data_IF_360829271826
#
_entry.id   IF_360829271826
#
_cell.length_a   1.000
_cell.length_b   1.000
_cell.length_c   1.000
_cell.angle_alpha   90.00
_cell.angle_beta   90.00
_cell.angle_gamma   90.00
#
_symmetry.space_group_name_H-M   'P 1'
#
loop_
_entity.id
_entity.type
_entity.pdbx_description
1 polymer ?
#
# COMPACT_ATOMS: atom_id res chain seq x y z
N UNK A 1 -2.75 -33.27 18.32
CA UNK A 1 -3.96 -32.43 17.64
C UNK A 1 -4.89 -32.62 18.94
N UNK A 2 -5.47 -31.15 18.92
CA UNK A 2 -6.58 -30.85 19.70
C UNK A 2 -6.26 -29.34 19.78
N UNK A 3 -6.25 -28.45 19.20
CA UNK A 3 -5.42 -26.95 18.92
C UNK A 3 -6.84 -26.46 19.11
N UNK A 4 -6.82 -25.12 18.19
CA UNK A 4 -7.98 -24.12 18.62
C UNK A 4 -9.25 -24.64 17.74
N UNK A 5 -10.16 -24.71 18.18
CA UNK A 5 -11.50 -25.11 17.32
C UNK A 5 -11.68 -23.56 16.57
N UNK A 6 -12.23 -22.45 17.01
CA UNK A 6 -12.35 -21.55 16.50
C UNK A 6 -11.55 -20.45 15.80
N UNK A 7 -10.25 -20.37 16.30
CA UNK A 7 -9.63 -19.34 15.58
C UNK A 7 -8.38 -20.03 14.48
N UNK A 8 -8.23 -19.68 13.89
CA UNK A 8 -7.37 -20.46 12.66
C UNK A 8 -6.73 -19.30 11.97
N UNK A 9 -5.03 -19.61 11.98
CA UNK A 9 -4.00 -18.53 11.31
C UNK A 9 -3.81 -19.98 10.13
N UNK A 10 -4.02 -18.60 8.70
CA UNK A 10 -3.63 -19.22 7.59
C UNK A 10 -4.79 -21.35 7.39
N UNK A 11 -6.10 -21.01 8.25
CA UNK A 11 -6.81 -21.89 7.91
C UNK A 11 -6.42 -23.23 8.72
N UNK A 12 -5.35 -23.20 9.81
CA UNK A 12 -4.73 -23.83 10.59
C UNK A 12 -5.23 -24.24 11.76
N UNK A 13 -5.20 -25.01 12.50
CA UNK A 13 -5.40 -24.99 14.44
C UNK A 13 -4.48 -24.07 15.00
N UNK A 14 -4.19 -23.80 16.35
CA UNK A 14 -3.29 -23.18 16.85
C UNK A 14 -3.08 -23.91 18.25
N UNK A 15 -1.55 -24.26 18.57
CA UNK A 15 -1.65 -25.23 19.82
C UNK A 15 -1.65 -24.65 20.83
N UNK A 16 -2.76 -25.21 21.91
CA UNK A 16 -2.77 -24.46 22.97
C UNK A 16 -2.14 -25.29 24.58
N UNK A 17 -2.20 -24.33 25.60
CA UNK A 17 -1.65 -24.77 26.78
C UNK A 17 -2.32 -26.56 27.09
N UNK A 18 -1.59 -27.76 27.23
CA UNK A 18 -2.04 -28.95 28.08
C UNK A 18 -2.77 -29.64 26.95
N UNK A 19 -3.56 -29.06 25.89
CA UNK A 19 -4.49 -29.62 25.26
C UNK A 19 -3.87 -30.26 23.72
N UNK A 20 -3.13 -29.36 23.04
CA UNK A 20 -2.22 -30.11 21.71
C UNK A 20 -0.79 -30.46 21.82
N UNK A 21 -0.31 -30.87 20.99
CA UNK A 21 0.93 -31.15 20.06
C UNK A 21 0.82 -31.15 19.05
N UNK A 22 2.41 -30.68 18.59
CA UNK A 22 2.75 -30.52 17.21
C UNK A 22 2.62 -31.86 16.34
N UNK A 23 3.23 -32.28 16.42
CA UNK A 23 3.37 -33.96 15.85
C UNK A 23 3.66 -35.34 16.99
N UNK A 24 3.80 -36.27 15.91
CA UNK A 24 4.53 -37.58 16.77
C UNK A 24 5.33 -37.83 16.49
N UNK A 25 6.50 -37.32 17.05
CA UNK A 25 8.16 -37.70 16.35
C UNK A 25 8.25 -39.79 16.66
N UNK A 26 8.22 -40.30 15.48
CA UNK A 26 8.57 -41.89 15.60
C UNK A 26 10.26 -41.12 15.14
N UNK A 27 10.93 -41.91 15.27
CA UNK A 27 12.16 -41.93 15.02
C UNK A 27 12.72 -42.32 13.67
N UNK A 28 13.76 -42.98 13.20
CA UNK A 28 14.23 -43.84 12.25
C UNK A 28 13.53 -45.41 12.75
N UNK A 29 12.53 -45.38 12.50
CA UNK A 29 11.75 -46.63 13.44
C UNK A 29 12.88 -48.12 12.89
N UNK A 30 13.01 -47.74 11.83
CA UNK A 30 14.00 -48.66 11.16
C UNK A 30 14.95 -49.66 12.17
N UNK A 31 15.99 -49.15 13.14
CA UNK A 31 16.77 -49.37 13.72
C UNK A 31 16.03 -49.64 15.22
N UNK A 32 14.70 -50.25 15.41
CA UNK A 32 14.55 -50.59 16.80
C UNK A 32 15.51 -51.43 17.72
N UNK A 33 16.20 -50.29 18.13
CA UNK A 33 16.82 -51.05 19.44
C UNK A 33 15.64 -50.38 20.68
N UNK A 34 15.29 -51.65 21.45
CA UNK A 34 14.82 -51.34 22.60
C UNK A 34 15.84 -50.85 23.72
N UNK A 35 14.87 -50.03 24.19
CA UNK A 35 15.85 -48.58 25.63
C UNK A 35 16.48 -47.57 24.52
N UNK A 36 15.82 -46.77 23.68
CA UNK A 36 16.98 -45.31 23.13
C UNK A 36 16.43 -44.37 24.29
N UNK A 37 15.63 -44.74 25.38
CA UNK A 37 15.70 -43.55 26.00
C UNK A 37 15.94 -44.49 27.64
N UNK A 38 16.80 -44.32 28.22
CA UNK A 38 17.34 -44.92 29.64
C UNK A 38 16.21 -45.19 30.71
N UNK A 39 15.39 -44.23 30.50
CA UNK A 39 14.54 -44.42 31.61
C UNK A 39 13.01 -45.02 31.31
N UNK A 40 12.83 -44.34 29.95
CA UNK A 40 11.44 -44.95 30.23
C UNK A 40 11.14 -46.03 29.11
N UNK A 41 12.06 -46.50 28.38
CA UNK A 41 12.47 -47.26 27.19
C UNK A 41 11.66 -47.36 25.84
N UNK A 42 10.81 -46.59 25.91
CA UNK A 42 10.30 -45.84 24.64
C UNK A 42 10.58 -45.11 23.86
N UNK A 43 10.41 -45.62 22.44
CA UNK A 43 11.12 -45.00 21.26
C UNK A 43 10.75 -43.77 19.99
N UNK A 44 8.92 -43.67 20.90
CA UNK A 44 8.53 -42.67 19.69
C UNK A 44 7.38 -42.18 21.09
N UNK A 45 7.16 -40.23 20.62
CA UNK A 45 6.31 -39.34 21.81
C UNK A 45 5.81 -38.59 20.84
N UNK A 46 4.60 -37.61 21.36
CA UNK A 46 4.20 -36.49 21.12
C UNK A 46 4.80 -35.32 21.36
N UNK A 47 5.35 -34.44 20.21
CA UNK A 47 5.62 -33.18 20.53
C UNK A 47 4.82 -31.87 21.65
N UNK A 48 4.98 -31.73 22.54
CA UNK A 48 4.45 -30.86 23.45
C UNK A 48 5.68 -29.69 23.65
N UNK A 49 4.54 -28.65 24.21
CA UNK A 49 4.93 -27.40 24.36
C UNK A 49 5.32 -26.94 25.92
N UNK A 50 5.97 -27.10 26.51
CA UNK A 50 6.29 -26.55 27.83
C UNK A 50 6.26 -24.21 28.11
N UNK A 51 6.55 -23.94 27.71
CA UNK A 51 5.86 -22.75 27.50
C UNK A 51 5.02 -22.02 26.82
N UNK A 52 4.55 -21.02 27.45
CA UNK A 52 3.13 -20.67 26.52
C UNK A 52 2.99 -19.02 26.62
N UNK A 53 2.10 -18.17 25.90
CA UNK A 53 2.05 -16.57 25.95
C UNK A 53 0.83 -16.60 27.29
N UNK A 54 1.36 -15.78 28.27
CA UNK A 54 0.49 -15.80 29.70
C UNK A 54 -0.68 -14.53 28.95
N UNK A 55 -0.33 -13.29 27.95
CA UNK A 55 -1.15 -12.27 27.40
C UNK A 55 -1.87 -12.67 26.16
N UNK A 56 -1.30 -13.80 25.57
CA UNK A 56 -2.08 -14.02 24.39
C UNK A 56 -2.27 -15.57 24.36
N UNK A 57 -3.92 -15.46 24.62
CA UNK A 57 -5.60 -16.34 24.51
C UNK A 57 -5.68 -16.52 22.99
N UNK A 58 -6.05 -17.90 22.82
CA UNK A 58 -7.21 -18.17 21.54
C UNK A 58 -8.04 -19.71 22.38
N UNK A 59 -9.40 -19.30 21.51
CA UNK A 59 -10.26 -20.35 22.29
C UNK A 59 -10.11 -20.36 23.91
N UNK A 60 -9.97 -18.95 24.61
CA UNK A 60 -9.86 -18.90 26.50
C UNK A 60 -8.29 -19.29 26.69
N UNK A 61 -7.46 -20.42 26.03
CA UNK A 61 -6.68 -20.69 26.16
C UNK A 61 -4.73 -20.19 25.98
N UNK A 62 -4.06 -20.29 26.45
CA UNK A 62 -2.82 -19.72 26.35
C UNK A 62 -2.27 -20.43 24.84
N UNK A 63 -1.67 -19.85 23.95
CA UNK A 63 -0.86 -20.31 23.37
C UNK A 63 0.38 -20.06 22.88
N UNK A 64 1.05 -21.14 22.22
CA UNK A 64 2.59 -20.84 21.88
C UNK A 64 2.89 -20.22 21.14
N UNK A 65 4.29 -19.46 21.10
CA UNK A 65 5.00 -18.47 20.44
C UNK A 65 6.15 -19.28 19.82
N UNK A 66 6.56 -18.40 18.69
CA UNK A 66 7.64 -18.79 18.28
C UNK A 66 9.07 -19.04 18.39
N UNK A 67 9.05 -19.39 19.99
CA UNK A 67 9.73 -19.44 20.25
C UNK A 67 10.36 -20.02 21.84
N UNK A 68 8.89 -20.35 22.13
CA UNK A 68 8.59 -21.25 23.20
C UNK A 68 9.49 -22.45 23.22
N UNK A 69 9.71 -23.13 24.58
CA UNK A 69 10.29 -24.28 24.66
C UNK A 69 9.07 -25.86 24.64
N UNK A 70 9.92 -26.64 23.92
CA UNK A 70 9.50 -28.11 23.56
C UNK A 70 9.79 -29.16 23.96
N UNK A 71 9.09 -30.41 24.19
CA UNK A 71 9.79 -31.97 23.86
C UNK A 71 9.80 -32.13 22.95
N UNK A 72 10.08 -32.88 22.61
CA UNK A 72 10.39 -34.17 20.88
C UNK A 72 10.53 -35.59 21.92
N UNK A 73 10.67 -35.78 22.90
CA UNK A 73 11.03 -36.96 23.02
C UNK A 73 10.40 -38.12 23.16
N UNK A 74 10.53 -39.83 23.06
CA UNK A 74 10.09 -40.69 22.95
C UNK A 74 9.45 -41.09 24.29
N UNK A 75 8.76 -40.24 25.25
CA UNK A 75 7.74 -40.92 26.37
C UNK A 75 6.68 -39.20 26.83
N UNK A 76 7.21 -38.02 26.10
CA UNK A 76 6.65 -36.62 26.52
C UNK A 76 5.44 -36.91 27.23
N UNK A 77 5.15 -36.18 28.16
CA UNK A 77 5.85 -34.82 28.64
C UNK A 77 6.82 -35.34 29.65
N UNK A 78 6.89 -36.38 29.84
CA UNK A 78 8.32 -37.28 30.63
C UNK A 78 9.45 -37.71 29.84
N UNK A 79 10.17 -36.63 29.70
CA UNK A 79 10.98 -37.13 28.56
C UNK A 79 12.07 -37.34 29.31
N UNK A 80 13.36 -37.91 28.53
CA UNK A 80 14.62 -38.56 29.51
C UNK A 80 15.76 -36.93 29.19
N UNK A 81 15.52 -35.90 28.56
CA UNK A 81 16.02 -34.84 28.51
C UNK A 81 15.35 -33.55 28.39
N UNK A 82 16.12 -32.49 28.80
CA UNK A 82 15.49 -31.21 29.00
C UNK A 82 14.59 -30.57 27.76
N UNK A 83 13.98 -29.37 28.05
CA UNK A 83 13.33 -29.22 27.05
C UNK A 83 13.97 -28.52 25.95
N UNK A 84 13.72 -28.09 24.54
CA UNK A 84 14.75 -27.32 23.99
C UNK A 84 13.77 -26.24 23.09
N UNK A 85 14.71 -25.24 22.89
CA UNK A 85 13.60 -23.72 21.94
C UNK A 85 13.28 -24.98 20.46
N UNK A 86 11.73 -24.35 20.38
CA UNK A 86 11.39 -24.50 19.01
C UNK A 86 11.28 -23.69 18.49
N UNK A 87 12.43 -23.07 17.26
CA UNK A 87 12.59 -21.95 16.27
C UNK A 87 11.18 -22.24 15.56
N UNK A 88 10.24 -21.51 15.33
CA UNK A 88 9.60 -21.46 14.36
C UNK A 88 10.58 -20.78 12.70
N UNK A 89 10.24 -21.36 11.78
CA UNK A 89 10.78 -20.32 10.63
C UNK A 89 9.52 -19.38 10.60
N UNK A 90 9.54 -18.16 10.20
CA UNK A 90 8.79 -16.81 9.84
C UNK A 90 8.35 -17.23 8.22
N UNK A 91 7.09 -17.63 8.11
CA UNK A 91 6.80 -17.73 6.35
C UNK A 91 6.06 -16.41 6.49
N UNK A 92 6.80 -15.25 6.09
CA UNK A 92 5.78 -14.23 5.32
C UNK A 92 4.35 -14.76 4.69
N UNK A 93 3.51 -13.62 5.49
CA UNK A 93 1.72 -14.02 4.26
C UNK A 93 2.37 -13.64 3.19
N UNK A 94 1.98 -14.39 2.17
CA UNK A 94 1.92 -14.22 0.83
C UNK A 94 1.03 -13.27 0.57
N UNK A 95 1.84 -12.24 0.12
CA UNK A 95 1.34 -10.52 -0.13
C UNK A 95 0.24 -10.59 -1.98
N UNK A 96 -0.86 -10.45 -1.58
CA UNK A 96 -2.05 -10.35 -2.85
C UNK A 96 -2.08 -9.06 -2.88
N UNK A 97 -2.04 -8.53 -4.18
CA UNK A 97 -2.77 -6.83 -5.07
C UNK A 97 -3.90 -6.63 -4.04
N UNK A 98 -5.11 -7.71 -3.81
CA UNK A 98 -6.13 -7.71 -2.87
C UNK A 98 -6.09 -6.37 -1.51
N UNK A 99 -4.62 -7.02 -1.15
CA UNK A 99 -4.40 -5.96 0.16
C UNK A 99 -3.73 -4.88 0.18
N UNK A 100 -4.07 -4.22 -0.96
CA UNK A 100 -3.92 -2.67 -1.41
C UNK A 100 -4.90 -1.78 -1.58
N UNK A 101 -6.36 -2.16 -1.89
CA UNK A 101 -7.58 -2.17 -2.02
C UNK A 101 -7.76 -1.58 -2.62
N UNK A 102 -7.14 -1.62 -4.27
CA UNK A 102 -7.29 -0.40 -5.01
C UNK A 102 -8.43 -0.64 -6.05
N UNK A 103 -9.39 -0.01 -6.06
CA UNK A 103 -10.64 0.89 -6.38
C UNK A 103 -10.53 1.62 -7.64
N UNK A 104 -11.57 1.69 -8.28
CA UNK A 104 -11.99 3.60 -8.60
C UNK A 104 -11.84 4.67 -8.14
N UNK A 105 -11.79 5.51 -8.29
CA UNK A 105 -11.98 6.87 -7.68
C UNK A 105 -13.04 6.73 -6.87
N UNK A 106 -14.52 6.64 -7.86
CA UNK A 106 -15.80 6.66 -7.48
C UNK A 106 -16.43 5.66 -6.70
N UNK A 107 -15.16 4.63 -6.50
CA UNK A 107 -15.60 3.33 -5.30
C UNK A 107 -15.39 3.05 -4.27
N UNK A 108 -14.06 4.16 -3.82
CA UNK A 108 -12.92 3.47 -2.85
C UNK A 108 -13.39 5.16 -1.72
N UNK A 109 -13.68 4.03 -0.31
CA UNK A 109 -14.16 4.95 0.53
C UNK A 109 -13.23 5.25 1.50
N UNK A 110 -12.55 6.07 1.97
CA UNK A 110 -11.00 6.41 2.97
C UNK A 110 -11.52 6.70 3.95
N UNK A 111 -10.67 6.38 4.93
CA UNK A 111 -11.09 6.77 6.53
C UNK A 111 -10.99 8.05 6.80
N UNK A 112 -10.96 8.63 7.98
CA UNK A 112 -10.38 9.74 8.24
C UNK A 112 -8.73 10.01 8.69
N UNK A 113 -8.67 11.28 8.04
CA UNK A 113 -7.05 11.37 7.66
C UNK A 113 -6.70 11.00 6.40
N UNK A 114 -6.79 9.91 6.29
CA UNK A 114 -6.64 9.48 4.44
C UNK A 114 -7.67 10.42 3.44
N UNK A 115 -7.05 10.29 2.03
CA UNK A 115 -7.94 10.80 0.67
C UNK A 115 -7.35 9.72 -0.42
N UNK A 116 -8.37 9.91 -1.20
CA UNK A 116 -8.54 8.87 -2.56
C UNK A 116 -6.99 9.71 -3.19
N UNK A 117 -6.18 7.92 -3.31
CA UNK A 117 -4.81 8.46 -4.19
C UNK A 117 -5.22 7.95 -5.38
N UNK A 118 -4.90 8.90 -6.57
CA UNK A 118 -4.97 7.94 -7.93
C UNK A 118 -3.40 7.92 -7.81
N UNK A 119 -3.46 5.93 -8.36
CA UNK A 119 -1.96 5.57 -8.57
C UNK A 119 -1.10 5.83 -9.42
N UNK A 120 -1.84 6.54 -10.48
CA UNK A 120 -1.28 7.13 -11.50
C UNK A 120 -1.39 8.90 -11.25
N UNK A 121 -1.06 9.76 -11.06
CA UNK A 121 -1.73 11.22 -10.67
C UNK A 121 -2.12 11.92 -12.10
N UNK A 122 -3.38 12.57 -11.84
CA UNK A 122 -3.98 12.84 -12.91
C UNK A 122 -3.02 14.22 -13.57
N UNK A 123 -1.94 14.87 -12.97
CA UNK A 123 -0.91 16.06 -13.87
C UNK A 123 -0.26 15.22 -15.26
N UNK A 124 -0.42 13.98 -15.51
CA UNK A 124 -0.13 13.46 -16.92
C UNK A 124 -0.93 14.00 -17.36
N UNK A 125 -2.24 13.66 -17.34
CA UNK A 125 -3.61 14.10 -18.21
C UNK A 125 -4.30 15.66 -18.43
N UNK A 126 -3.80 16.36 -17.00
CA UNK A 126 -4.39 17.59 -17.21
C UNK A 126 -3.38 18.91 -17.11
N UNK A 127 -4.81 20.08 -17.53
CA UNK A 127 -3.85 21.39 -17.69
C UNK A 127 -3.21 21.63 -15.99
N UNK A 128 -1.84 21.96 -16.16
CA UNK A 128 -1.01 22.14 -14.54
C UNK A 128 -1.77 23.11 -13.82
N UNK A 129 -1.93 22.97 -12.80
CA UNK A 129 -3.00 23.81 -11.77
C UNK A 129 -4.21 23.78 -12.03
N UNK A 130 -5.09 23.28 -13.06
CA UNK A 130 -6.07 22.91 -13.08
C UNK A 130 -6.53 21.41 -13.08
N UNK A 131 -7.17 20.65 -12.16
CA UNK A 131 -7.28 19.51 -12.10
C UNK A 131 -8.85 18.61 -12.79
N UNK A 132 -9.28 19.46 -12.77
CA UNK A 132 -10.74 19.31 -13.63
C UNK A 132 -10.75 19.38 -14.99
N UNK A 133 -9.62 19.87 -15.61
CA UNK A 133 -9.48 20.24 -16.96
C UNK A 133 -8.22 19.23 -17.86
N UNK A 134 -8.62 17.83 -18.40
CA UNK A 134 -8.37 17.28 -18.94
C UNK A 134 -8.09 18.03 -20.30
N UNK A 135 -6.86 17.50 -20.43
CA UNK A 135 -6.05 17.97 -21.56
C UNK A 135 -7.07 17.32 -22.86
N UNK A 136 -7.30 17.74 -24.01
CA UNK A 136 -7.87 17.06 -25.28
C UNK A 136 -7.48 16.31 -25.89
N UNK A 137 -6.56 16.14 -26.46
CA UNK A 137 -5.88 14.37 -26.06
C UNK A 137 -5.70 13.54 -25.18
N UNK A 138 -6.32 13.78 -23.97
CA UNK A 138 -6.31 12.88 -22.76
C UNK A 138 -7.82 12.69 -22.56
N UNK A 139 -8.92 13.22 -23.22
CA UNK A 139 -9.99 13.28 -22.76
C UNK A 139 -10.82 11.34 -22.39
N UNK A 140 -10.03 10.50 -23.27
CA UNK A 140 -10.33 9.41 -22.79
C UNK A 140 -10.09 9.16 -21.78
N UNK A 141 -9.16 9.58 -20.23
CA UNK A 141 -8.85 9.26 -19.16
C UNK A 141 -9.99 9.86 -18.73
N UNK A 142 -10.63 9.39 -17.33
CA UNK A 142 -11.59 9.33 -16.53
C UNK A 142 -10.98 9.04 -15.21
N UNK A 143 -10.76 10.48 -14.53
CA UNK A 143 -10.53 10.56 -12.60
C UNK A 143 -11.39 9.79 -12.02
N UNK A 144 -12.39 9.57 -12.31
CA UNK A 144 -13.60 8.68 -11.42
C UNK A 144 -13.49 7.11 -11.26
N UNK A 145 -13.13 7.08 -12.66
CA UNK A 145 -12.47 5.34 -13.06
C UNK A 145 -11.29 4.75 -12.46
N UNK A 146 -10.24 5.98 -12.87
CA UNK A 146 -9.13 5.49 -12.31
C UNK A 146 -8.44 4.79 -11.38
N UNK A 147 -7.61 3.77 -10.93
CA UNK A 147 -7.30 3.14 -9.76
C UNK A 147 -6.47 4.03 -9.26
N UNK A 148 -7.05 4.23 -7.80
CA UNK A 148 -6.86 4.52 -6.61
C UNK A 148 -6.75 3.67 -5.39
N UNK A 149 -5.97 4.22 -4.20
CA UNK A 149 -6.13 3.54 -3.06
C UNK A 149 -5.81 5.08 -1.87
N UNK A 150 -6.70 4.12 -0.65
CA UNK A 150 -6.50 5.08 0.09
C UNK A 150 -5.28 5.61 0.88
N UNK A 151 -4.84 6.49 0.99
CA UNK A 151 -3.05 7.28 1.31
C UNK A 151 -3.53 8.38 2.50
N UNK A 152 -2.51 8.14 3.66
CA UNK A 152 -2.73 9.00 4.42
C UNK A 152 -2.35 10.47 3.73
N UNK A 153 -3.29 11.32 4.40
CA UNK A 153 -3.02 13.00 3.73
C UNK A 153 -3.37 13.97 4.40
N UNK A 154 -4.20 13.58 5.74
CA UNK A 154 -4.08 14.60 6.74
C UNK A 154 -3.58 13.99 8.42
N UNK A 155 -3.25 14.93 8.86
CA UNK A 155 -3.08 14.90 10.34
C UNK A 155 -4.10 14.76 11.16
N UNK A 156 -4.53 14.03 11.72
CA UNK A 156 -5.60 13.84 12.69
C UNK A 156 -5.40 14.00 14.31
N UNK A 157 -6.40 14.23 14.76
CA UNK A 157 -6.53 14.18 16.65
C UNK A 157 -5.74 13.11 17.19
N UNK A 158 -4.73 13.42 17.92
CA UNK A 158 -4.15 12.22 18.27
C UNK A 158 -2.91 11.43 17.86
N UNK A 159 -2.78 12.05 16.52
CA UNK A 159 -1.39 11.45 15.63
C UNK A 159 -0.13 11.81 16.37
N UNK A 160 -0.06 13.07 17.11
CA UNK A 160 1.24 13.64 17.92
C UNK A 160 2.16 13.41 17.37
N UNK A 161 2.56 12.41 18.13
CA UNK A 161 3.83 11.47 17.97
C UNK A 161 4.17 10.78 16.68
N UNK A 162 3.37 10.07 16.02
CA UNK A 162 3.79 10.93 14.17
C UNK A 162 4.13 11.30 13.62
N UNK A 163 3.49 12.99 14.08
CA UNK A 163 3.84 13.72 13.42
C UNK A 163 4.79 14.40 13.88
N UNK A 164 5.54 14.68 15.28
CA UNK A 164 6.74 14.92 15.41
C UNK A 164 7.59 13.46 15.12
N UNK A 165 7.69 12.60 14.54
CA UNK A 165 8.40 12.23 14.16
C UNK A 165 8.26 12.13 12.80
N UNK A 166 7.96 12.44 11.49
CA UNK A 166 7.63 13.07 10.75
C UNK A 166 7.87 15.06 10.44
N UNK A 167 8.89 15.01 11.81
CA UNK A 167 9.68 16.65 11.79
C UNK A 167 7.82 17.86 11.75
N UNK A 168 6.79 17.79 11.96
CA UNK A 168 5.72 18.15 12.27
C UNK A 168 5.58 18.55 13.54
N UNK A 169 5.37 20.42 13.74
CA UNK A 169 5.17 20.84 15.07
C UNK A 169 3.66 20.46 15.48
N UNK A 170 4.20 19.60 16.86
CA UNK A 170 2.69 19.06 17.38
C UNK A 170 1.49 19.95 17.75
N UNK A 171 2.00 21.18 18.46
CA UNK A 171 0.56 22.32 18.74
C UNK A 171 -0.46 22.80 17.84
N UNK A 172 -0.36 22.38 16.45
CA UNK A 172 -0.73 22.80 15.54
C UNK A 172 -1.19 21.89 14.13
N UNK A 173 -1.02 20.70 14.23
CA UNK A 173 -1.21 19.37 13.46
C UNK A 173 -2.35 19.26 12.61
N UNK A 174 -3.71 19.08 13.26
CA UNK A 174 -4.66 19.20 12.61
C UNK A 174 -4.87 19.82 11.26
N UNK A 175 -5.62 18.91 10.41
CA UNK A 175 -5.72 18.90 9.29
C UNK A 175 -4.53 19.80 8.41
N UNK A 176 -3.55 19.12 8.64
CA UNK A 176 -2.31 20.05 7.93
C UNK A 176 -1.84 18.16 6.73
N UNK A 177 -1.57 18.57 5.47
CA UNK A 177 -1.98 17.76 4.43
C UNK A 177 0.02 17.50 4.23
N UNK A 178 1.03 18.79 5.01
CA UNK A 178 1.93 17.96 4.79
C UNK A 178 2.64 16.82 5.23
N UNK A 179 4.41 16.53 4.62
CA UNK A 179 4.90 15.78 5.12
C UNK A 179 3.98 14.29 5.69
N UNK A 180 2.62 14.31 5.03
CA UNK A 180 2.05 12.60 4.70
C UNK A 180 2.19 12.34 3.54
N UNK A 181 2.20 10.54 3.42
CA UNK A 181 2.57 9.83 1.96
C UNK A 181 1.76 10.46 1.23
N UNK A 182 0.68 11.13 0.77
CA UNK A 182 -0.13 11.85 0.08
C UNK A 182 0.67 13.12 -0.86
N UNK A 183 1.02 13.18 0.41
CA UNK A 183 2.03 15.10 0.00
C UNK A 183 3.30 14.45 -0.66
N UNK A 184 3.98 13.14 -0.03
CA UNK A 184 5.14 13.18 -0.70
C UNK A 184 4.83 12.23 -2.19
N UNK A 185 4.32 11.70 -1.72
CA UNK A 185 3.88 11.31 -3.34
C UNK A 185 3.70 11.77 -4.70
N UNK A 186 2.81 12.96 -4.45
CA UNK A 186 2.80 14.23 -4.82
C UNK A 186 3.72 15.36 -5.48
N UNK A 187 4.85 15.29 -4.49
CA UNK A 187 5.77 16.19 -5.28
C UNK A 187 6.96 15.58 -6.19
N UNK A 188 7.04 13.95 -5.29
CA UNK A 188 7.51 13.18 -6.32
C UNK A 188 7.06 13.07 -8.35
N UNK A 189 5.95 12.95 -8.37
CA UNK A 189 5.44 12.86 -9.16
C UNK A 189 5.44 14.53 -10.14
N UNK A 190 5.00 15.53 -9.26
CA UNK A 190 5.02 16.75 -9.70
C UNK A 190 6.75 17.17 -10.39
N UNK A 191 7.79 16.71 -9.53
CA UNK A 191 9.61 16.45 -10.26
C UNK A 191 9.65 15.35 -11.09
N UNK A 192 9.57 14.39 -11.16
CA UNK A 192 9.37 14.08 -12.50
C UNK A 192 8.61 14.28 -13.79
N UNK A 193 7.76 14.71 -13.74
CA UNK A 193 6.64 15.95 -14.80
C UNK A 193 7.66 17.07 -15.26
N UNK A 194 8.18 17.44 -14.37
CA UNK A 194 9.43 18.81 -14.01
C UNK A 194 10.91 18.07 -14.96
N UNK A 195 11.31 16.92 -14.40
CA UNK A 195 12.83 16.66 -15.19
C UNK A 195 12.58 15.94 -16.26
N UNK A 196 11.22 15.57 -16.67
CA UNK A 196 10.76 14.64 -17.72
C UNK A 196 9.89 14.97 -19.05
N UNK A 197 10.16 16.39 -19.35
CA UNK A 197 9.15 17.27 -20.32
C UNK A 197 8.76 16.20 -21.69
N UNK A 198 9.72 15.32 -22.10
CA UNK A 198 9.24 14.43 -23.05
C UNK A 198 9.26 12.97 -22.76
N UNK A 199 8.83 12.60 -21.33
CA UNK A 199 8.75 11.22 -21.00
C UNK A 199 7.76 10.81 -21.15
N UNK A 200 7.53 9.53 -21.22
CA UNK A 200 6.51 8.38 -21.40
C UNK A 200 5.67 8.03 -20.30
N UNK A 201 4.34 8.34 -20.36
CA UNK A 201 3.02 7.35 -19.72
C UNK A 201 3.85 6.23 -18.31
N UNK A 202 4.37 5.11 -19.66
CA UNK A 202 5.16 3.88 -18.62
C UNK A 202 5.89 4.22 -17.68
N UNK A 203 6.83 5.22 -18.04
CA UNK A 203 7.64 5.92 -16.93
C UNK A 203 7.60 6.63 -15.62
N UNK A 204 6.48 7.01 -16.11
CA UNK A 204 5.28 7.84 -15.29
C UNK A 204 4.46 7.22 -14.24
N UNK A 205 3.91 6.02 -14.95
CA UNK A 205 2.92 5.11 -14.16
C UNK A 205 3.82 4.20 -13.19
N UNK A 206 5.36 3.88 -13.55
CA UNK A 206 6.13 3.45 -12.80
C UNK A 206 6.66 4.40 -11.57
N UNK A 207 7.24 5.69 -11.84
CA UNK A 207 7.52 6.15 -11.03
C UNK A 207 6.09 6.58 -9.51
N UNK A 208 5.04 6.94 -10.20
CA UNK A 208 4.34 7.27 -9.40
C UNK A 208 3.68 6.19 -8.48
N UNK A 209 3.37 4.53 -8.69
CA UNK A 209 3.19 3.42 -8.18
C UNK A 209 4.46 3.15 -7.29
N UNK A 210 5.70 3.47 -7.69
CA UNK A 210 6.76 2.89 -6.91
C UNK A 210 6.67 4.04 -5.62
N UNK A 211 6.50 5.32 -6.02
CA UNK A 211 6.61 6.16 -4.96
C UNK A 211 5.73 6.17 -3.97
N UNK A 212 4.17 5.65 -4.45
CA UNK A 212 3.42 5.22 -3.58
C UNK A 212 3.30 4.15 -2.56
N UNK A 213 3.97 3.53 -2.76
CA UNK A 213 5.04 2.00 -2.37
C UNK A 213 5.73 2.44 -1.43
N UNK A 214 6.84 3.45 -1.71
CA UNK A 214 7.68 3.56 -1.06
C UNK A 214 6.96 4.59 0.60
N UNK A 215 6.15 5.32 -0.08
CA UNK A 215 5.53 6.64 0.95
C UNK A 215 4.23 6.18 1.85
N UNK A 216 4.13 4.85 1.79
CA UNK A 216 2.58 4.38 2.19
C UNK A 216 3.26 3.95 3.60
N UNK A 217 3.16 4.59 4.46
CA UNK A 217 3.46 4.61 5.90
C UNK A 217 2.32 4.16 6.88
N UNK A 218 1.29 3.61 6.45
CA UNK A 218 0.38 3.41 7.27
C UNK A 218 -1.14 3.19 6.45
N UNK A 219 -1.34 1.58 6.04
CA UNK A 219 -0.10 0.46 6.50
C UNK A 219 1.31 0.59 6.06
N UNK A 220 2.14 0.42 6.72
CA UNK A 220 3.69 0.58 6.40
C UNK A 220 3.68 -1.03 5.35
N UNK A 221 4.06 -0.61 4.08
CA UNK A 221 4.28 -2.10 3.16
C UNK A 221 5.58 -2.53 3.51
N UNK A 222 5.55 -3.87 4.27
CA UNK A 222 7.06 -4.45 4.33
C UNK A 222 8.32 -4.17 3.00
N UNK A 223 9.32 -4.26 2.99
CA UNK A 223 10.12 -3.93 1.92
C UNK A 223 10.07 -5.27 1.18
N UNK A 224 10.35 -6.46 1.58
CA UNK A 224 10.88 -7.53 0.99
C UNK A 224 8.80 -7.62 -0.21
N UNK A 225 8.02 -7.38 0.01
CA UNK A 225 7.02 -6.63 -0.35
C UNK A 225 6.83 -5.80 -1.82
N UNK A 226 7.64 -4.94 -1.42
CA UNK A 226 7.72 -3.81 -2.03
C UNK A 226 7.39 -4.03 -4.16
N UNK A 227 8.16 -4.61 -3.97
CA UNK A 227 7.80 -5.56 -5.95
C UNK A 227 6.99 -5.47 -6.47
N UNK A 228 6.23 -6.48 -5.67
CA UNK A 228 5.03 -7.09 -5.59
C UNK A 228 4.17 -6.06 -5.78
N UNK A 229 3.79 -5.19 -4.64
CA UNK A 229 2.88 -3.96 -4.43
C UNK A 229 2.58 -3.10 -5.15
N UNK A 230 4.40 -2.75 -6.22
CA UNK A 230 4.56 -1.92 -6.93
C UNK A 230 3.56 -2.91 -8.59
N UNK A 231 4.08 -3.61 -8.68
CA UNK A 231 3.72 -4.40 -9.77
C UNK A 231 2.15 -4.26 -9.90
N UNK A 232 1.04 -5.19 -8.50
CA UNK A 232 -0.13 -4.43 -8.64
C UNK A 232 -0.89 -3.42 -9.36
N UNK A 233 -0.16 -2.05 -8.33
CA UNK A 233 -0.46 -1.07 -8.98
C UNK A 233 -0.10 -0.52 -10.44
N UNK A 234 0.95 -0.72 -10.88
CA UNK A 234 1.50 -0.91 -12.19
C UNK A 234 -0.11 -1.33 -12.66
N UNK A 235 0.18 -2.57 -12.88
CA UNK A 235 -1.19 -3.59 -13.81
C UNK A 235 -2.56 -2.87 -13.34
N UNK A 236 -2.85 -2.51 -12.50
CA UNK A 236 -4.37 -1.93 -12.18
C UNK A 236 -4.13 -0.43 -13.36
N UNK A 237 -3.05 0.18 -13.40
CA UNK A 237 -2.77 1.68 -13.95
C UNK A 237 -3.39 1.09 -15.34
N UNK A 238 -2.16 0.44 -15.82
CA UNK A 238 -2.06 -0.35 -17.47
C UNK A 238 -3.46 -0.78 -17.84
N UNK A 239 -4.06 -1.67 -16.58
CA UNK A 239 -5.19 -2.53 -17.28
C UNK A 239 -6.52 -0.92 -17.25
N UNK A 240 -6.72 -0.13 -16.91
CA UNK A 240 -7.72 0.69 -17.51
C UNK A 240 -7.30 1.85 -18.11
N UNK A 241 -5.97 2.25 -18.22
CA UNK A 241 -5.44 2.99 -19.77
C UNK A 241 -5.66 2.35 -20.66
N UNK A 242 -5.43 1.04 -20.68
CA UNK A 242 -5.54 -0.04 -22.29
C UNK A 242 -6.85 0.36 -22.51
N UNK A 243 -7.84 -0.06 -21.60
CA UNK A 243 -9.63 -0.27 -21.28
C UNK A 243 -9.55 1.56 -21.73
N UNK A 244 -9.76 2.86 -20.99
CA UNK A 244 -9.97 3.66 -21.19
C UNK A 244 -9.77 4.40 -22.43
N UNK A 245 -8.36 4.39 -23.02
CA UNK A 245 -7.92 5.20 -24.39
C UNK A 245 -8.16 4.15 -25.43
N UNK A 246 -8.71 2.76 -25.43
CA UNK A 246 -8.70 2.00 -26.61
C UNK A 246 -7.74 1.62 -26.84
N UNK A 247 -6.50 1.16 -26.63
CA UNK A 247 -5.22 0.75 -26.73
C UNK A 247 -4.20 -0.18 -26.77
N UNK A 248 -3.42 -0.52 -27.21
CA UNK A 248 -1.94 -1.40 -26.72
C UNK A 248 -1.61 -1.17 -25.73
N UNK A 249 -1.23 -2.27 -24.99
CA UNK A 249 -0.07 -1.95 -24.11
C UNK A 249 1.08 -1.04 -24.26
N UNK A 250 1.47 -1.26 -25.84
CA UNK A 250 3.18 -0.62 -25.69
C UNK A 250 2.89 1.00 -26.03
N UNK A 251 1.36 0.98 -26.83
CA UNK A 251 0.51 2.33 -26.97
C UNK A 251 0.43 3.37 -26.07
N UNK A 252 0.17 2.60 -25.20
CA UNK A 252 0.02 3.50 -23.84
C UNK A 252 0.80 3.78 -22.84
N UNK A 253 2.40 2.38 -22.52
CA UNK A 253 3.30 3.16 -22.70
C UNK A 253 4.08 4.19 -22.45
N UNK A 254 4.53 4.05 -24.55
CA UNK A 254 4.44 4.98 -25.48
C UNK A 254 4.18 6.91 -25.16
N UNK A 255 3.06 6.81 -25.02
CA UNK A 255 1.93 7.91 -24.76
C UNK A 255 3.12 9.19 -24.23
N UNK A 256 2.85 9.97 -25.14
CA UNK A 256 4.07 11.19 -24.46
C UNK A 256 3.11 12.36 -23.69
N UNK A 257 3.26 13.36 -22.74
CA UNK A 257 2.50 13.70 -22.34
C UNK A 257 1.82 15.16 -23.72
N UNK A 258 0.79 15.31 -23.46
CA UNK A 258 0.13 16.41 -24.87
C UNK A 258 0.42 17.30 -24.68
N UNK A 259 0.93 18.12 -23.79
CA UNK A 259 1.22 19.78 -23.99
C UNK A 259 2.30 19.80 -25.21
N UNK A 260 3.30 18.77 -25.08
CA UNK A 260 4.61 18.62 -26.16
C UNK A 260 4.22 18.17 -27.83
N UNK A 261 2.59 17.46 -27.77
CA UNK A 261 2.28 16.94 -29.09
C UNK A 261 1.18 17.86 -29.69
N UNK A 262 0.54 18.42 -29.09
CA UNK A 262 -0.53 19.17 -29.17
C UNK A 262 -0.94 20.42 -28.82
N UNK A 263 -0.83 21.22 -30.24
CA UNK A 263 -1.01 22.63 -29.56
C UNK A 263 -2.38 23.48 -29.34
N UNK A 264 -3.59 22.51 -29.25
CA UNK A 264 -4.37 22.67 -28.64
C UNK A 264 -3.88 22.78 -26.75
N UNK A 265 -3.50 21.34 -26.65
CA UNK A 265 -3.79 21.45 -25.20
C UNK A 265 -2.13 22.02 -24.65
N UNK A 266 -1.26 22.50 -25.23
CA UNK A 266 -0.25 23.52 -25.15
C UNK A 266 -1.00 24.93 -24.90
N UNK A 267 -2.33 25.61 -25.48
CA UNK A 267 -2.52 26.22 -25.66
C UNK A 267 -3.74 26.36 -24.03
N UNK A 268 -4.48 25.48 -23.55
CA UNK A 268 -4.96 24.77 -22.74
C UNK A 268 -4.38 24.89 -21.36
N UNK A 269 -2.81 24.69 -21.37
CA UNK A 269 -2.15 24.94 -20.17
C UNK A 269 -2.08 26.74 -20.00
N UNK A 270 -1.46 27.42 -21.21
CA UNK A 270 -1.24 28.82 -21.15
C UNK A 270 -2.90 29.64 -20.43
N UNK A 271 -4.15 29.23 -21.35
CA UNK A 271 -5.26 29.79 -20.89
C UNK A 271 -5.49 29.21 -19.20
N UNK A 272 -5.15 28.11 -18.35
CA UNK A 272 -5.30 27.84 -17.78
C UNK A 272 -4.31 28.45 -16.62
N UNK A 273 -3.30 29.22 -17.07
CA UNK A 273 -2.24 30.19 -16.62
C UNK A 273 -2.61 30.96 -16.61
N UNK A 274 -3.21 32.13 -17.78
CA UNK A 274 -3.99 32.81 -17.30
C UNK A 274 -5.13 33.52 -16.71
N UNK A 275 -6.41 32.22 -16.96
CA UNK A 275 -7.21 32.01 -15.48
C UNK A 275 -6.94 32.53 -14.24
N UNK A 276 -5.86 31.53 -13.98
CA UNK A 276 -4.97 31.64 -12.34
C UNK A 276 -3.95 33.19 -12.00
N UNK A 277 -3.92 33.71 -12.92
CA UNK A 277 -3.49 35.47 -12.88
C UNK A 277 -4.44 36.26 -12.35
N UNK A 278 -5.22 35.92 -13.15
CA UNK A 278 -6.62 36.46 -13.59
C UNK A 278 -7.53 36.66 -12.27
N UNK A 279 -7.91 35.37 -11.57
CA UNK A 279 -8.41 34.84 -10.45
C UNK A 279 -7.33 35.68 -8.98
N UNK A 280 -6.29 35.38 -9.02
CA UNK A 280 -5.33 35.91 -8.18
C UNK A 280 -5.62 37.14 -7.91
N UNK A 281 -5.59 38.21 -9.04
CA UNK A 281 -5.81 39.55 -9.06
C UNK A 281 -6.94 39.77 -8.44
N UNK A 282 -8.14 39.09 -8.83
CA UNK A 282 -9.39 39.60 -8.51
C UNK A 282 -9.27 39.33 -6.84
N UNK A 283 -8.81 38.53 -6.48
CA UNK A 283 -8.96 38.34 -4.81
C UNK A 283 -8.27 39.00 -4.13
N UNK A 284 -6.97 39.60 -4.88
CA UNK A 284 -6.04 40.53 -4.21
C UNK A 284 -6.99 41.90 -3.81
N UNK A 285 -7.51 42.24 -5.46
CA UNK A 285 -8.51 43.58 -5.24
C UNK A 285 -9.28 43.14 -4.20
N UNK A 286 -9.99 42.29 -3.92
CA UNK A 286 -11.00 41.84 -3.35
C UNK A 286 -11.04 41.17 -1.30
N UNK A 287 -9.44 41.68 -1.17
CA UNK A 287 -8.98 41.24 -0.24
C UNK A 287 -8.63 40.12 0.41
N UNK A 288 -8.86 39.23 -0.16
CA UNK A 288 -8.77 37.63 0.05
C UNK A 288 -7.62 37.27 -0.67
N UNK A 289 -7.38 35.94 0.45
CA UNK A 289 -5.25 35.55 -0.26
C UNK A 289 -5.66 34.89 -1.08
N UNK A 290 -4.80 35.62 -1.95
CA UNK A 290 -4.14 34.76 -3.37
C UNK A 290 -3.46 33.05 -3.50
N UNK A 291 -3.03 32.96 -2.30
CA UNK A 291 -2.86 31.67 -2.09
C UNK A 291 -3.93 30.87 -2.00
N UNK A 292 -5.31 30.91 -1.96
CA UNK A 292 -6.01 30.22 -1.64
C UNK A 292 -6.83 29.95 -3.07
N UNK A 293 -6.68 30.58 -3.81
CA UNK A 293 -7.26 30.76 -5.18
C UNK A 293 -7.34 29.39 -5.77
N UNK A 294 -8.49 28.68 -5.88
CA UNK A 294 -8.29 27.38 -7.18
C UNK A 294 -9.42 27.82 -8.32
N UNK A 295 -8.72 27.18 -9.14
CA UNK A 295 -8.58 27.62 -10.94
C UNK A 295 -9.21 26.14 -11.34
N UNK A 296 -10.87 26.07 -11.92
CA UNK A 296 -11.37 25.38 -12.37
C UNK A 296 -11.53 25.29 -14.13
N UNK A 297 -12.10 23.77 -14.80
CA UNK A 297 -12.06 24.35 -15.96
C UNK A 297 -12.81 25.12 -16.96
N UNK A 298 -14.22 25.57 -15.65
CA UNK A 298 -14.72 26.98 -16.22
C UNK A 298 -14.64 28.22 -15.97
N UNK A 299 -13.14 28.29 -15.19
CA UNK A 299 -12.67 29.45 -15.34
C UNK A 299 -11.72 29.58 -16.65
N UNK A 300 -11.48 29.12 -17.55
CA UNK A 300 -10.43 28.69 -18.41
C UNK A 300 -10.58 28.78 -19.80
N UNK A 301 -10.66 30.05 -20.29
CA UNK A 301 -11.78 30.11 -21.58
C UNK A 301 -11.25 28.91 -22.80
N UNK A 302 -11.96 28.72 -23.43
CA UNK A 302 -12.14 27.95 -24.34
C UNK A 302 -10.33 28.28 -25.60
N UNK A 303 -9.50 27.01 -25.90
CA UNK A 303 -8.59 26.89 -26.73
C UNK A 303 -9.55 27.33 -28.15
N UNK A 304 -8.76 28.44 -29.11
CA UNK A 304 -8.81 28.49 -30.77
C UNK A 304 -8.44 27.57 -31.32
N UNK A 305 -6.89 26.87 -30.75
CA UNK A 305 -6.53 26.03 -31.34
C UNK A 305 -7.41 24.50 -31.54
N UNK A 306 -6.59 23.68 -32.46
CA UNK A 306 -6.52 22.27 -32.76
C UNK A 306 -5.76 21.56 -32.25
N UNK A 307 -6.09 20.36 -31.85
CA UNK A 307 -4.56 18.94 -32.45
C UNK A 307 -4.43 18.51 -34.06
N UNK A 308 -3.30 18.19 -34.67
CA UNK A 308 -2.59 17.39 -35.38
C UNK A 308 -4.25 15.89 -34.74
N UNK A 309 -4.34 15.68 -36.51
CA UNK A 309 -5.75 14.18 -36.10
C UNK A 309 -4.78 12.76 -35.76
#
# INVERSE_FOLDING_TARGET
DSGTGTVKIGGKTITQKNKSYYTKCSGNEAGCAPKKNLITSVNTGKEYNHAWSGNVKMDGEPVSRFSDLGSNDHASPAAGGPPMSLISTATPADFTCDMLEIKPYKDLECPEGYEKEHTTEVRFFTAAGVRDLTLDCCKAYDEQEAPCICMKAKWVAGEGAKAKVAGIPTKKILGKKRKTAHWAKTQEAAKWIKDNPKGKLGDFNDTCASETVKHMKDPTIPKQVHAAATECLKNANEDYQKKSMNKTQKQVKDKTRCVDSCPKAADQGRLAGVAKKRLKAAAKKAGKDPSKVVVTASDVWPSSKSCPP
#
